data_IF_558841011631
#
_entry.id   IF_558841011631
#
_cell.length_a   1.000
_cell.length_b   1.000
_cell.length_c   1.000
_cell.angle_alpha   90.00
_cell.angle_beta   90.00
_cell.angle_gamma   90.00
#
_symmetry.space_group_name_H-M   'P 1'
#
loop_
_entity.id
_entity.type
_entity.pdbx_description
1 polymer ?
#
# COMPACT_ATOMS: atom_id res chain seq x y z
N UNK A 1 -3.99 -6.77 30.05
CA UNK A 1 -5.32 -7.03 29.36
C UNK A 1 -5.33 -7.71 28.28
N UNK A 2 -6.55 -8.55 28.22
CA UNK A 2 -6.92 -10.08 27.04
C UNK A 2 -6.32 -9.12 25.64
N UNK A 3 -5.76 -10.10 25.09
CA UNK A 3 -5.33 -9.93 23.62
C UNK A 3 -6.35 -9.77 22.62
N UNK A 4 -6.14 -8.85 22.07
CA UNK A 4 -7.05 -7.91 21.34
C UNK A 4 -7.41 -8.21 19.91
N UNK A 5 -6.23 -9.53 19.28
CA UNK A 5 -5.96 -10.09 18.52
C UNK A 5 -5.68 -11.67 18.48
N UNK A 6 -6.28 -12.43 17.66
CA UNK A 6 -6.13 -13.74 17.74
C UNK A 6 -5.80 -14.24 15.56
N UNK A 7 -4.42 -15.40 16.03
CA UNK A 7 -4.36 -15.87 14.37
C UNK A 7 -4.90 -17.52 14.87
N UNK A 8 -6.22 -17.40 14.77
CA UNK A 8 -7.05 -18.73 14.96
C UNK A 8 -6.50 -19.30 13.06
N UNK A 9 -6.60 -20.51 13.41
CA UNK A 9 -7.00 -21.43 12.49
C UNK A 9 -8.56 -22.09 12.16
N UNK A 10 -9.18 -21.85 12.86
CA UNK A 10 -10.80 -22.65 12.76
C UNK A 10 -11.57 -21.38 13.39
N UNK A 11 -12.86 -21.79 12.85
CA UNK A 11 -14.17 -20.86 13.28
C UNK A 11 -14.40 -20.97 14.76
N UNK A 12 -14.58 -22.46 15.24
CA UNK A 12 -14.39 -22.34 16.66
C UNK A 12 -13.43 -21.99 17.56
N UNK A 13 -12.65 -21.59 17.21
CA UNK A 13 -11.41 -20.60 18.13
C UNK A 13 -11.69 -19.40 17.81
N UNK A 14 -12.39 -18.94 17.21
CA UNK A 14 -12.84 -17.42 16.89
C UNK A 14 -14.40 -17.20 17.63
N UNK A 15 -15.22 -18.31 17.54
CA UNK A 15 -16.60 -18.72 18.41
C UNK A 15 -15.92 -18.26 20.33
N UNK A 16 -14.77 -18.85 20.67
CA UNK A 16 -14.32 -19.17 21.69
C UNK A 16 -13.56 -17.65 22.17
N UNK A 17 -13.01 -16.65 21.39
CA UNK A 17 -12.66 -15.73 21.27
C UNK A 17 -13.19 -14.59 21.70
N UNK A 18 -14.44 -14.49 20.91
CA UNK A 18 -15.37 -13.76 20.54
C UNK A 18 -16.18 -14.19 22.09
N UNK A 19 -16.92 -14.91 22.66
CA UNK A 19 -17.33 -15.18 23.45
C UNK A 19 -16.28 -14.48 25.15
N UNK A 20 -15.24 -15.02 25.35
CA UNK A 20 -14.29 -14.49 25.80
C UNK A 20 -14.05 -12.66 26.13
N UNK A 21 -14.25 -12.47 25.02
CA UNK A 21 -13.88 -10.74 24.75
C UNK A 21 -15.72 -10.15 25.30
N UNK A 22 -16.52 -10.84 25.77
CA UNK A 22 -18.11 -10.31 25.26
C UNK A 22 -18.23 -9.52 24.39
N UNK A 23 -18.48 -10.49 23.04
CA UNK A 23 -18.46 -9.67 22.11
C UNK A 23 -20.11 -9.67 21.70
N UNK A 24 -20.52 -8.34 21.06
CA UNK A 24 -21.87 -8.40 20.55
C UNK A 24 -22.25 -8.49 19.43
N UNK A 25 -21.05 -7.73 18.30
CA UNK A 25 -20.97 -7.50 17.19
C UNK A 25 -19.75 -7.94 16.32
N UNK A 26 -20.13 -8.46 15.02
CA UNK A 26 -19.54 -9.01 13.89
C UNK A 26 -18.84 -8.28 12.60
N UNK A 27 -18.07 -7.70 12.78
CA UNK A 27 -18.06 -6.50 11.31
C UNK A 27 -17.16 -7.20 10.48
N UNK A 28 -17.93 -7.50 9.06
CA UNK A 28 -17.13 -8.35 8.13
C UNK A 28 -16.57 -7.21 7.06
N UNK A 29 -15.23 -7.26 6.62
CA UNK A 29 -14.02 -6.56 6.10
C UNK A 29 -13.60 -7.17 4.83
N UNK A 30 -13.76 -6.43 3.80
CA UNK A 30 -13.33 -6.93 2.77
C UNK A 30 -12.92 -5.60 1.80
N UNK A 31 -12.00 -6.03 0.83
CA UNK A 31 -11.13 -4.85 0.68
C UNK A 31 -11.90 -4.70 -1.30
N UNK A 32 -12.13 -3.76 -1.59
CA UNK A 32 -12.26 -3.48 -3.45
C UNK A 32 -11.12 -3.14 -3.95
N UNK A 33 -11.23 -2.95 -5.20
CA UNK A 33 -10.04 -2.66 -6.41
C UNK A 33 -9.34 -1.53 -5.87
N UNK A 34 -10.14 -0.26 -5.73
CA UNK A 34 -8.95 1.25 -5.19
C UNK A 34 -8.12 0.65 -3.83
N UNK A 35 -8.72 -0.37 -2.96
CA UNK A 35 -8.10 -0.47 -1.77
C UNK A 35 -8.88 0.00 -0.39
N UNK A 36 -9.57 0.33 -0.42
CA UNK A 36 -10.73 0.57 0.57
C UNK A 36 -11.18 -0.92 1.43
N UNK A 37 -11.31 -0.72 2.78
CA UNK A 37 -12.22 -1.56 3.40
C UNK A 37 -13.39 -1.13 3.52
N UNK A 38 -13.94 -2.03 3.10
CA UNK A 38 -16.10 -2.17 2.83
C UNK A 38 -16.01 -2.75 4.04
N UNK A 39 -17.58 -2.87 4.39
CA UNK A 39 -17.75 -3.68 5.72
C UNK A 39 -19.38 -3.57 5.82
N UNK A 40 -19.39 -4.53 6.70
CA UNK A 40 -20.99 -4.59 7.28
C UNK A 40 -21.05 -5.52 8.49
N UNK A 41 -22.14 -4.99 9.20
CA UNK A 41 -22.16 -5.33 10.52
C UNK A 41 -23.26 -6.54 10.89
N UNK A 42 -22.96 -7.59 11.52
CA UNK A 42 -24.76 -8.34 12.46
C UNK A 42 -24.27 -8.39 13.89
N UNK A 43 -25.02 -8.81 14.16
CA UNK A 43 -24.80 -9.69 15.76
C UNK A 43 -24.05 -10.45 15.53
N UNK A 44 -23.60 -11.11 16.58
CA UNK A 44 -23.12 -12.12 17.26
C UNK A 44 -23.56 -13.43 17.02
N UNK A 45 -25.31 -13.94 16.89
CA UNK A 45 -25.95 -15.11 16.72
C UNK A 45 -25.75 -15.41 14.90
N UNK A 46 -24.95 -14.02 13.88
CA UNK A 46 -25.16 -14.79 12.49
C UNK A 46 -24.13 -15.52 12.28
N UNK A 47 -22.98 -14.98 13.10
CA UNK A 47 -21.60 -15.76 13.41
C UNK A 47 -21.84 -17.56 13.51
N UNK A 48 -21.47 -18.79 12.86
CA UNK A 48 -21.60 -19.77 13.46
C UNK A 48 -20.27 -20.41 12.54
N UNK A 49 -19.84 -21.39 13.22
CA UNK A 49 -18.90 -22.55 12.12
C UNK A 49 -18.83 -23.04 10.47
N UNK A 50 -20.34 -22.73 10.20
CA UNK A 50 -20.50 -22.71 9.07
C UNK A 50 -20.03 -21.08 7.89
N UNK A 51 -20.26 -20.46 8.44
CA UNK A 51 -19.96 -18.95 8.41
C UNK A 51 -18.38 -19.10 7.82
N UNK A 52 -17.80 -19.80 7.94
CA UNK A 52 -16.52 -19.64 7.87
C UNK A 52 -16.08 -20.86 6.21
N UNK A 53 -17.00 -21.66 5.91
CA UNK A 53 -16.95 -22.36 4.56
C UNK A 53 -18.16 -21.56 4.13
N UNK A 54 -18.95 -21.34 4.23
CA UNK A 54 -20.51 -20.85 3.43
C UNK A 54 -20.42 -19.46 3.47
N UNK A 55 -19.54 -18.62 4.11
CA UNK A 55 -20.04 -17.18 3.57
C UNK A 55 -21.03 -16.55 4.09
N UNK A 56 -20.97 -15.20 3.76
CA UNK A 56 -22.79 -14.30 4.27
C UNK A 56 -22.89 -13.68 3.06
N UNK A 57 -24.17 -13.68 2.11
CA UNK A 57 -25.02 -12.97 1.25
C UNK A 57 -24.30 -11.33 1.81
N UNK A 58 -24.12 -10.66 0.63
CA UNK A 58 -23.97 -9.24 0.19
C UNK A 58 -24.36 -9.18 -1.21
N UNK A 59 -24.79 -7.59 -1.44
CA UNK A 59 -24.64 -7.00 -2.25
C UNK A 59 -23.58 -6.50 -3.40
N UNK A 60 -22.81 -7.17 -4.46
CA UNK A 60 -21.45 -6.32 -4.79
C UNK A 60 -21.88 -5.42 -6.06
N UNK A 61 -22.96 -5.36 -6.07
CA UNK A 61 -23.05 -4.02 -7.01
C UNK A 61 -22.93 -2.73 -6.87
N UNK A 62 -23.17 -2.56 -5.55
CA UNK A 62 -22.46 -1.21 -5.12
C UNK A 62 -20.66 -0.94 -5.09
N UNK A 63 -20.06 -2.12 -5.19
CA UNK A 63 -18.38 -1.97 -5.02
C UNK A 63 -17.97 -1.16 -6.69
N UNK A 64 -16.79 -0.67 -6.33
CA UNK A 64 -16.37 -0.07 -7.50
C UNK A 64 -15.27 -1.19 -8.31
N UNK A 65 -16.19 -1.07 -9.42
CA UNK A 65 -14.99 -2.24 -10.25
C UNK A 65 -16.06 -3.89 -10.13
N UNK A 66 -16.93 -4.21 -9.42
CA UNK A 66 -17.70 -5.11 -9.46
C UNK A 66 -18.96 -5.88 -10.65
N UNK A 67 -19.18 -6.63 -9.96
CA UNK A 67 -20.58 -7.13 -11.00
C UNK A 67 -21.85 -5.63 -10.86
N UNK A 68 -22.27 -5.74 -12.41
CA UNK A 68 -23.36 -5.01 -12.89
C UNK A 68 -24.64 -5.52 -11.75
N UNK A 69 -25.97 -4.80 -11.68
CA UNK A 69 -26.72 -4.58 -11.11
C UNK A 69 -27.90 -5.82 -11.55
N UNK A 70 -27.24 -6.79 -12.40
CA UNK A 70 -27.87 -8.08 -13.07
C UNK A 70 -27.31 -8.99 -12.30
N UNK A 71 -26.30 -9.00 -11.76
CA UNK A 71 -25.56 -10.24 -11.09
C UNK A 71 -24.68 -9.97 -9.70
N UNK A 72 -25.85 -9.48 -9.36
CA UNK A 72 -25.14 -8.35 -7.81
C UNK A 72 -25.03 -9.34 -6.91
N UNK A 73 -25.47 -10.79 -6.76
CA UNK A 73 -25.36 -11.37 -5.45
C UNK A 73 -24.06 -12.00 -5.22
N UNK A 74 -23.04 -11.79 -4.08
CA UNK A 74 -22.16 -12.09 -3.42
C UNK A 74 -21.83 -12.83 -2.25
N UNK A 75 -20.81 -13.51 -2.01
CA UNK A 75 -21.27 -14.32 -0.47
C UNK A 75 -19.15 -13.69 0.10
N UNK A 76 -19.29 -13.34 1.40
CA UNK A 76 -17.65 -12.96 2.12
C UNK A 76 -17.74 -14.19 2.77
N UNK A 77 -16.44 -14.77 2.63
CA UNK A 77 -16.14 -15.77 3.55
C UNK A 77 -14.75 -14.67 4.82
N UNK A 78 -15.14 -14.81 5.66
CA UNK A 78 -14.45 -14.82 6.93
C UNK A 78 -12.59 -15.38 6.79
N UNK A 79 -12.07 -15.21 7.02
CA UNK A 79 -10.49 -15.54 7.44
C UNK A 79 -10.08 -15.83 8.54
N UNK A 80 -10.36 -16.41 9.61
CA UNK A 80 -9.89 -17.05 11.57
C UNK A 80 -8.83 -16.43 11.61
N UNK A 81 -7.44 -16.53 10.75
CA UNK A 81 -6.22 -15.61 10.92
C UNK A 81 -6.64 -13.94 10.73
N UNK A 82 -7.88 -13.38 11.05
CA UNK A 82 -7.79 -12.11 10.84
C UNK A 82 -8.27 -11.61 12.35
N UNK A 83 -8.69 -12.42 12.93
CA UNK A 83 -10.07 -12.33 14.17
C UNK A 83 -9.07 -10.88 14.80
N UNK A 84 -9.91 -9.77 14.90
CA UNK A 84 -9.55 -9.01 16.43
C UNK A 84 -10.28 -8.25 17.01
N UNK A 85 -10.55 -8.01 18.32
CA UNK A 85 -11.32 -6.61 18.70
C UNK A 85 -11.13 -5.20 18.42
N UNK A 86 -12.09 -4.80 17.89
CA UNK A 86 -11.92 -3.06 17.45
C UNK A 86 -12.29 -2.39 18.51
N UNK A 87 -10.49 -1.38 18.41
CA UNK A 87 -10.75 -0.94 19.49
C UNK A 87 -11.26 0.60 19.46
N UNK A 88 -11.94 0.83 18.20
CA UNK A 88 -12.91 1.85 18.17
C UNK A 88 -14.09 1.60 18.09
N UNK A 89 -14.75 0.93 18.12
CA UNK A 89 -16.24 0.95 18.35
C UNK A 89 -16.57 0.56 19.87
N UNK A 90 -17.97 1.69 20.22
CA UNK A 90 -18.23 1.83 21.35
C UNK A 90 -18.62 0.52 21.81
N UNK A 91 -19.41 -0.25 20.95
CA UNK A 91 -19.85 -1.86 21.40
C UNK A 91 -18.69 -2.49 21.11
N UNK A 92 -18.27 -3.78 21.98
CA UNK A 92 -17.47 -4.46 21.76
C UNK A 92 -17.77 -5.96 20.40
N UNK A 93 -17.08 -5.26 19.41
CA UNK A 93 -17.16 -5.97 18.18
C UNK A 93 -15.78 -6.28 17.49
N UNK A 94 -16.46 -7.41 16.86
CA UNK A 94 -15.17 -8.88 16.31
C UNK A 94 -15.02 -8.19 14.71
N UNK A 95 -13.92 -7.87 14.58
CA UNK A 95 -13.75 -7.75 13.02
C UNK A 95 -12.64 -9.19 12.45
N UNK A 96 -13.49 -9.45 11.32
CA UNK A 96 -12.91 -10.02 10.72
C UNK A 96 -12.45 -9.71 9.22
N UNK A 97 -11.76 -10.24 8.46
CA UNK A 97 -11.44 -9.86 7.15
C UNK A 97 -11.56 -10.51 6.17
N UNK A 98 -12.44 -10.77 5.06
CA UNK A 98 -12.98 -11.55 3.96
C UNK A 98 -12.41 -12.03 2.81
N UNK A 99 -12.38 -13.10 2.54
CA UNK A 99 -12.25 -13.13 0.56
C UNK A 99 -13.53 -12.83 0.11
N UNK A 100 -13.88 -12.52 -1.22
CA UNK A 100 -15.08 -12.72 -1.81
C UNK A 100 -15.45 -14.00 -2.74
N UNK A 101 -16.54 -14.95 -2.77
CA UNK A 101 -16.85 -15.63 -3.92
C UNK A 101 -17.96 -15.74 -4.19
N UNK A 102 -18.10 -16.58 -5.30
CA UNK A 102 -19.16 -16.23 -6.12
C UNK A 102 -20.50 -17.31 -5.85
N UNK A 103 -21.61 -17.52 -5.37
CA UNK A 103 -22.30 -17.99 -4.86
C UNK A 103 -22.66 -18.92 -5.43
N UNK A 104 -22.74 -19.09 -7.06
CA UNK A 104 -22.85 -20.27 -8.06
C UNK A 104 -21.83 -21.52 -7.97
N UNK A 105 -21.06 -20.71 -8.35
CA UNK A 105 -19.27 -21.44 -8.54
C UNK A 105 -19.36 -22.15 -7.12
N UNK A 106 -19.22 -21.10 -6.10
CA UNK A 106 -18.16 -21.55 -4.93
C UNK A 106 -16.90 -21.11 -5.27
N UNK A 107 -16.46 -20.29 -6.23
CA UNK A 107 -14.96 -20.23 -6.68
C UNK A 107 -14.82 -18.45 -5.99
N UNK A 108 -13.32 -18.57 -5.65
CA UNK A 108 -12.78 -17.48 -5.11
C UNK A 108 -12.84 -16.23 -6.54
N UNK A 109 -13.49 -14.83 -6.27
CA UNK A 109 -14.21 -14.11 -6.84
C UNK A 109 -12.95 -13.51 -7.53
N UNK A 110 -12.96 -13.30 -8.93
CA UNK A 110 -11.73 -12.94 -10.02
C UNK A 110 -11.12 -11.29 -9.45
N UNK A 111 -11.87 -10.50 -9.10
CA UNK A 111 -12.05 -9.11 -8.99
C UNK A 111 -12.06 -8.77 -7.22
N UNK A 112 -12.11 -10.08 -6.57
CA UNK A 112 -11.74 -9.70 -5.11
C UNK A 112 -10.10 -9.49 -5.11
N UNK A 113 -9.40 -8.57 -4.67
CA UNK A 113 -7.85 -8.06 -4.53
C UNK A 113 -7.12 -9.35 -3.45
N UNK A 114 -7.61 -8.91 -2.28
CA UNK A 114 -7.39 -10.47 -1.17
C UNK A 114 -7.48 -12.18 -2.07
N UNK A 115 -8.71 -12.40 -2.82
CA UNK A 115 -8.49 -13.71 -3.81
C UNK A 115 -7.41 -13.66 -4.76
N UNK A 116 -7.12 -12.39 -5.30
CA UNK A 116 -5.78 -11.86 -6.17
C UNK A 116 -4.54 -12.55 -5.20
N UNK A 117 -4.09 -12.10 -4.37
CA UNK A 117 -3.36 -12.27 -3.47
C UNK A 117 -2.97 -13.57 -2.92
N UNK A 118 -3.98 -13.81 -2.18
CA UNK A 118 -3.84 -15.45 -2.66
C UNK A 118 -3.90 -16.58 -3.61
N UNK A 119 -4.18 -16.12 -4.69
CA UNK A 119 -3.81 -16.73 -6.17
C UNK A 119 -2.25 -16.04 -6.37
N UNK A 120 -1.40 -15.40 -6.09
CA UNK A 120 -0.36 -15.05 -6.24
C UNK A 120 0.77 -16.06 -5.41
N UNK A 121 0.26 -16.03 -4.32
CA UNK A 121 1.16 -16.98 -3.43
C UNK A 121 1.03 -18.15 -3.98
N UNK A 122 -0.15 -19.21 -4.26
CA UNK A 122 -0.18 -20.08 -5.05
C UNK A 122 0.01 -20.61 -6.09
N UNK A 123 0.83 -19.52 -6.94
CA UNK A 123 0.94 -19.40 -8.63
C UNK A 123 2.82 -19.52 -7.65
N UNK A 124 3.73 -18.52 -6.82
CA UNK A 124 4.83 -18.72 -6.63
C UNK A 124 5.35 -20.31 -6.08
N UNK A 125 4.17 -21.09 -5.46
CA UNK A 125 4.60 -22.43 -4.99
C UNK A 125 4.48 -23.59 -5.97
N UNK A 126 3.77 -23.25 -7.36
CA UNK A 126 3.83 -24.22 -8.30
C UNK A 126 4.46 -23.96 -8.90
N UNK A 127 5.18 -22.92 -9.19
CA UNK A 127 6.70 -22.53 -10.08
C UNK A 127 7.53 -23.18 -9.46
N UNK A 128 7.39 -23.71 -8.43
CA UNK A 128 8.79 -24.33 -7.43
C UNK A 128 9.89 -23.62 -7.21
N UNK A 129 9.75 -22.07 -7.57
CA UNK A 129 10.78 -21.54 -7.28
C UNK A 129 10.87 -20.91 -5.81
N UNK A 130 10.14 -20.95 -4.67
CA UNK A 130 9.84 -20.26 -3.87
C UNK A 130 8.73 -21.02 -3.06
N UNK A 131 8.42 -21.16 -1.82
CA UNK A 131 7.30 -21.20 -1.12
C UNK A 131 6.69 -20.33 -0.17
N UNK A 132 7.51 -18.60 -0.03
CA UNK A 132 7.23 -17.40 0.24
C UNK A 132 7.80 -16.59 -0.33
N UNK A 133 7.18 -15.63 -0.31
CA UNK A 133 7.37 -14.20 -0.98
C UNK A 133 6.69 -13.32 0.70
N UNK A 134 8.26 -12.76 0.81
CA UNK A 134 7.58 -11.55 1.97
C UNK A 134 7.71 -10.19 1.58
N UNK A 135 6.63 -9.14 2.04
CA UNK A 135 6.62 -8.04 1.68
C UNK A 135 7.07 -7.19 2.79
N UNK A 136 7.54 -6.00 2.60
CA UNK A 136 7.64 -4.58 4.61
C UNK A 136 7.70 -3.54 3.66
N UNK A 137 6.36 -3.08 3.10
CA UNK A 137 5.82 -1.82 2.76
C UNK A 137 6.21 -0.69 4.15
N UNK A 138 6.29 0.67 3.64
CA UNK A 138 6.60 1.36 4.73
C UNK A 138 5.94 2.44 3.71
N UNK A 139 4.86 2.65 4.06
CA UNK A 139 3.19 3.53 4.02
C UNK A 139 3.60 4.96 4.39
N UNK A 140 3.78 5.99 3.91
CA UNK A 140 4.58 7.37 4.62
C UNK A 140 2.84 7.61 4.66
N UNK A 141 2.58 8.91 5.85
CA UNK A 141 1.26 9.60 5.43
C UNK A 141 1.70 11.00 5.98
N UNK A 142 0.16 12.06 6.18
CA UNK A 142 0.38 13.10 6.76
C UNK A 142 -0.88 12.94 7.87
N UNK A 143 -0.34 14.21 9.30
CA UNK A 143 -1.64 13.97 10.00
C UNK A 143 -1.40 15.73 9.79
N UNK A 144 -2.98 16.07 8.99
CA UNK A 144 -3.08 17.85 9.23
C UNK A 144 -4.43 18.01 10.10
N UNK A 145 -4.53 19.20 10.37
CA UNK A 145 -5.64 20.10 11.42
C UNK A 145 -7.07 20.14 10.83
N UNK A 146 -6.59 20.60 9.07
CA UNK A 146 -7.84 20.85 8.77
C UNK A 146 -7.46 20.29 7.12
N UNK A 147 -8.67 20.01 6.31
CA UNK A 147 -8.51 19.90 5.24
C UNK A 147 -9.98 20.09 4.14
N UNK A 148 -9.84 20.91 3.36
CA UNK A 148 -10.88 21.42 2.73
C UNK A 148 -10.87 21.52 1.44
N UNK A 149 -11.93 21.57 0.12
CA UNK A 149 -11.95 21.34 -1.07
C UNK A 149 -13.24 21.30 -1.81
N UNK A 150 -13.38 21.90 -2.98
CA UNK A 150 -14.52 21.61 -3.75
C UNK A 150 -14.08 21.81 -5.13
N UNK A 151 -14.82 21.47 -5.81
CA UNK A 151 -14.65 21.79 -7.60
C UNK A 151 -16.29 21.66 -8.01
N UNK A 152 -16.38 23.20 -8.75
CA UNK A 152 -17.69 23.43 -9.03
C UNK A 152 -17.55 24.29 -10.35
N UNK A 153 -18.58 24.83 -11.27
CA UNK A 153 -18.66 25.02 -12.19
C UNK A 153 -18.10 26.62 -12.16
N UNK A 154 -17.45 27.23 -11.07
CA UNK A 154 -17.23 28.79 -11.01
C UNK A 154 -15.88 28.60 -10.30
N UNK A 155 -15.61 27.67 -9.35
CA UNK A 155 -14.22 26.97 -8.27
C UNK A 155 -13.77 25.83 -8.15
N UNK A 156 -12.53 26.04 -8.10
CA UNK A 156 -11.52 24.81 -7.77
C UNK A 156 -10.86 25.41 -6.67
N UNK A 157 -10.35 24.66 -5.81
CA UNK A 157 -9.58 24.88 -5.29
C UNK A 157 -9.83 23.33 -3.87
N UNK A 158 -8.14 23.86 -3.14
CA UNK A 158 -8.34 22.93 -1.79
C UNK A 158 -6.92 23.59 -0.99
N UNK A 159 -7.45 23.00 0.14
CA UNK A 159 -6.60 23.53 1.84
C UNK A 159 -6.39 22.78 2.15
N UNK A 160 -4.78 22.55 3.00
CA UNK A 160 -4.41 21.55 4.09
C UNK A 160 -3.79 23.00 4.95
N UNK A 161 -4.29 22.39 6.41
CA UNK A 161 -3.54 23.18 7.12
C UNK A 161 -3.11 22.17 8.20
N UNK A 162 -1.88 22.29 8.91
CA UNK A 162 -1.28 21.88 9.98
C UNK A 162 -0.72 22.50 10.88
N UNK A 163 -0.73 22.86 12.56
CA UNK A 163 0.13 23.76 13.51
C UNK A 163 1.57 23.80 12.86
N UNK A 164 1.82 22.25 12.90
CA UNK A 164 3.66 22.34 12.35
C UNK A 164 3.96 23.10 11.52
N UNK A 165 3.09 23.62 10.13
CA UNK A 165 2.70 24.21 8.75
C UNK A 165 3.92 25.12 8.66
N UNK A 166 5.03 25.19 8.17
CA UNK A 166 5.66 26.62 7.98
C UNK A 166 4.97 27.54 7.38
N UNK A 167 4.14 27.27 6.96
CA UNK A 167 3.37 28.81 6.52
C UNK A 167 2.43 29.47 7.37
N UNK A 168 2.08 28.94 8.67
CA UNK A 168 1.54 29.40 9.62
C UNK A 168 2.53 30.02 10.97
N UNK A 169 4.60 29.75 10.24
CA UNK A 169 5.35 30.87 10.68
C UNK A 169 4.68 31.50 11.64
N UNK A 170 3.99 33.06 10.67
CA UNK A 170 3.32 34.39 10.56
C UNK A 170 2.01 34.33 11.38
N UNK A 171 1.57 33.02 11.52
CA UNK A 171 0.27 33.40 11.74
C UNK A 171 -0.64 33.78 13.23
N UNK A 172 -1.06 34.60 13.52
CA UNK A 172 -1.73 35.07 15.37
C UNK A 172 -2.53 33.83 15.74
N UNK A 173 -1.63 32.95 16.61
CA UNK A 173 -2.24 31.69 17.20
C UNK A 173 -2.50 32.04 18.86
N UNK A 174 -1.94 33.30 19.28
CA UNK A 174 -2.67 33.77 20.70
C UNK A 174 -2.03 32.72 21.64
N UNK A 175 -0.93 31.81 22.00
CA UNK A 175 0.56 33.03 21.41
C UNK A 175 0.88 31.43 20.07
N UNK A 176 1.46 32.07 19.03
CA UNK A 176 2.41 31.22 18.11
C UNK A 176 3.52 31.01 18.92
N UNK A 177 3.90 30.03 19.59
CA UNK A 177 5.24 29.42 20.15
C UNK A 177 6.47 28.96 19.41
N UNK A 178 6.13 28.74 17.81
CA UNK A 178 7.15 28.90 17.07
C UNK A 178 7.63 27.55 16.80
N UNK A 179 8.49 27.04 16.87
CA UNK A 179 8.79 25.48 16.55
C UNK A 179 8.32 25.00 15.10
N UNK A 180 7.50 25.65 14.23
CA UNK A 180 6.96 24.85 12.57
C UNK A 180 8.36 24.58 11.87
N UNK A 181 7.99 23.32 11.21
CA UNK A 181 9.06 22.63 10.76
C UNK A 181 8.91 23.60 9.32
N UNK A 182 10.67 23.29 8.66
CA UNK A 182 10.27 24.11 7.35
C UNK A 182 10.22 23.00 6.38
N UNK A 183 10.25 23.08 5.58
CA UNK A 183 10.35 22.77 3.70
C UNK A 183 11.05 21.68 4.30
N UNK A 184 11.09 20.40 3.92
CA UNK A 184 12.26 18.99 3.51
C UNK A 184 13.06 18.66 5.17
N UNK A 185 12.72 20.08 6.10
CA UNK A 185 13.21 19.68 7.48
C UNK A 185 12.80 19.10 8.42
N UNK A 186 11.67 17.65 8.14
CA UNK A 186 11.19 17.41 8.97
C UNK A 186 11.74 15.91 9.89
N UNK A 187 12.88 15.49 9.36
CA UNK A 187 13.77 14.19 9.51
C UNK A 187 14.62 14.66 10.17
N UNK A 188 14.79 14.24 11.50
CA UNK A 188 13.80 14.12 12.25
C UNK A 188 13.47 14.86 13.97
N UNK A 189 13.67 16.20 13.82
CA UNK A 189 14.09 16.96 14.85
C UNK A 189 13.06 16.96 16.36
N UNK A 190 13.52 16.49 17.36
CA UNK A 190 12.90 16.34 18.70
C UNK A 190 11.63 17.29 19.15
N UNK A 191 10.77 16.66 20.03
CA UNK A 191 10.01 18.33 20.54
C UNK A 191 10.68 19.34 21.31
N UNK A 192 10.11 20.44 21.05
CA UNK A 192 8.57 20.70 20.60
C UNK A 192 8.20 20.85 19.07
N UNK A 193 9.44 21.21 18.27
CA UNK A 193 9.27 20.96 16.61
C UNK A 193 8.25 19.74 16.37
N UNK A 194 8.83 18.56 16.72
CA UNK A 194 7.56 17.72 16.53
C UNK A 194 6.66 17.39 18.09
N UNK A 195 5.45 17.50 17.03
CA UNK A 195 4.11 17.60 17.91
C UNK A 195 3.16 16.67 17.80
N UNK A 196 3.87 15.45 16.84
CA UNK A 196 2.74 14.40 16.62
C UNK A 196 3.51 12.68 17.63
N UNK A 197 4.85 13.24 18.21
CA UNK A 197 5.45 12.20 19.39
C UNK A 197 4.32 11.20 19.62
N UNK A 198 3.17 11.75 20.43
CA UNK A 198 2.21 10.75 21.19
C UNK A 198 1.34 10.25 20.58
N UNK A 199 0.72 10.99 19.22
CA UNK A 199 -0.14 10.39 18.59
C UNK A 199 0.20 8.91 17.46
N UNK A 200 1.64 9.84 17.39
CA UNK A 200 2.57 8.08 16.55
C UNK A 200 2.63 6.86 17.84
N UNK A 201 3.18 7.27 18.79
CA UNK A 201 3.43 6.33 19.51
C UNK A 201 1.84 5.47 20.26
N UNK A 202 0.80 6.01 20.07
CA UNK A 202 -0.51 5.93 20.40
C UNK A 202 -0.77 4.74 19.37
N UNK A 203 -0.48 5.44 17.85
CA UNK A 203 -1.02 4.21 16.96
C UNK A 203 -0.04 3.25 16.89
N UNK A 204 1.43 3.27 16.72
CA UNK A 204 2.14 2.07 17.49
C UNK A 204 1.99 1.39 18.34
N UNK A 205 1.51 1.05 19.71
CA UNK A 205 0.70 0.82 20.44
C UNK A 205 -0.13 -0.20 20.30
N UNK A 206 -1.49 0.44 19.59
CA UNK A 206 -2.25 -0.18 19.22
C UNK A 206 -1.95 -1.14 17.88
N UNK A 207 -1.26 -1.08 16.94
CA UNK A 207 -0.81 -1.53 15.90
C UNK A 207 -0.59 -2.92 16.69
N UNK A 208 0.58 -2.73 17.50
CA UNK A 208 0.95 -3.98 18.42
C UNK A 208 -0.54 -4.73 18.94
N UNK A 209 -1.25 -4.08 19.65
CA UNK A 209 -2.20 -4.86 20.25
C UNK A 209 -2.56 -5.25 19.53
N UNK A 210 -2.70 -5.60 18.22
CA UNK A 210 -3.81 -6.03 16.81
C UNK A 210 -2.85 -6.92 16.47
N UNK A 211 -1.71 -7.39 16.53
CA UNK A 211 -0.51 -8.10 15.79
C UNK A 211 -0.04 -7.62 15.00
N UNK A 212 -0.09 -6.34 14.55
CA UNK A 212 0.65 -5.76 13.60
C UNK A 212 2.52 -5.38 14.55
N UNK A 213 3.25 -6.19 14.01
CA UNK A 213 4.54 -6.22 14.86
C UNK A 213 5.11 -4.59 14.33
N UNK A 214 5.57 -3.55 15.01
CA UNK A 214 6.09 -2.35 14.40
C UNK A 214 7.48 -2.11 14.58
N UNK A 215 8.21 -2.10 14.22
CA UNK A 215 9.91 -1.58 14.16
C UNK A 215 10.55 0.09 14.37
N UNK A 216 9.71 0.99 14.05
CA UNK A 216 10.18 1.74 14.53
C UNK A 216 8.74 3.01 14.13
N UNK A 217 8.92 4.08 14.44
CA UNK A 217 7.87 5.15 14.06
C UNK A 217 9.17 6.62 14.12
N UNK A 218 8.47 7.42 13.26
CA UNK A 218 9.48 8.72 12.99
C UNK A 218 8.51 10.55 12.49
N UNK A 219 8.90 11.34 12.23
CA UNK A 219 8.52 12.05 11.48
C UNK A 219 9.38 11.99 10.65
N UNK A 220 8.43 12.29 9.23
CA UNK A 220 8.91 12.02 8.23
C UNK A 220 9.72 13.45 7.61
N UNK A 221 10.10 13.77 5.79
CA UNK A 221 11.02 14.85 5.43
C UNK A 221 9.83 16.46 5.63
N UNK A 222 8.80 16.09 5.23
CA UNK A 222 7.98 17.69 5.13
C UNK A 222 7.41 17.94 6.28
N UNK A 223 7.38 18.86 5.89
CA UNK A 223 6.50 20.09 7.25
C UNK A 223 5.26 19.79 7.11
N UNK A 224 4.51 20.46 8.09
CA UNK A 224 3.17 19.76 8.26
C UNK A 224 2.50 18.27 8.94
N UNK A 225 2.98 17.80 9.42
CA UNK A 225 2.82 16.44 10.00
C UNK A 225 3.17 15.00 9.05
N UNK A 226 4.31 14.80 8.33
CA UNK A 226 4.45 14.02 7.44
C UNK A 226 5.12 12.97 8.63
N UNK A 227 4.57 11.66 8.56
CA UNK A 227 5.02 10.07 9.21
C UNK A 227 5.20 9.22 8.51
N UNK A 228 5.66 7.74 9.34
CA UNK A 228 6.43 6.91 8.93
C UNK A 228 6.18 6.08 10.23
N UNK A 229 5.12 4.69 9.71
CA UNK A 229 5.69 3.83 10.85
C UNK A 229 6.29 2.44 10.48
N UNK A 230 7.42 2.09 10.40
CA UNK A 230 7.60 0.87 9.80
C UNK A 230 7.03 -0.27 10.15
N UNK A 231 6.04 -0.86 9.82
CA UNK A 231 5.85 -2.62 10.33
C UNK A 231 6.72 -3.63 9.43
N UNK A 232 6.98 -4.76 10.35
CA UNK A 232 7.46 -5.43 10.05
C UNK A 232 6.84 -6.62 9.01
N UNK A 233 7.52 -6.71 7.79
CA UNK A 233 7.50 -7.53 6.84
C UNK A 233 6.37 -9.03 7.46
N UNK A 234 5.52 -9.28 6.18
CA UNK A 234 4.86 -10.57 6.32
C UNK A 234 5.06 -11.41 5.10
N UNK A 235 3.87 -12.44 4.79
CA UNK A 235 3.86 -12.90 3.67
C UNK A 235 3.01 -12.04 2.31
N UNK A 236 2.89 -12.13 1.63
CA UNK A 236 1.91 -11.15 0.77
C UNK A 236 0.66 -10.83 1.00
N UNK A 237 0.24 -11.51 1.49
CA UNK A 237 -1.93 -12.05 1.74
C UNK A 237 -1.99 -10.90 3.10
N UNK A 238 -0.88 -11.57 4.40
CA UNK A 238 -0.49 -10.85 5.58
C UNK A 238 -0.47 -9.85 5.43
N UNK A 239 0.48 -8.97 4.53
CA UNK A 239 0.93 -7.62 3.90
C UNK A 239 -0.09 -6.79 4.18
N UNK A 240 -0.93 -7.13 2.62
CA UNK A 240 -2.00 -6.61 2.48
C UNK A 240 -3.32 -6.63 3.86
N UNK A 241 -3.20 -7.25 4.24
CA UNK A 241 -4.18 -7.20 5.58
C UNK A 241 -3.36 -6.04 6.50
N UNK A 242 -2.13 -6.24 6.65
CA UNK A 242 -1.78 -5.40 7.85
C UNK A 242 -1.94 -4.04 7.27
N UNK A 243 -1.21 -3.71 6.29
CA UNK A 243 -1.46 -2.77 5.34
C UNK A 243 -2.40 -1.75 5.77
N UNK A 244 -3.83 -2.21 5.30
CA UNK A 244 -5.13 -1.80 5.43
C UNK A 244 -5.79 -1.84 7.15
N UNK A 245 -5.16 -2.69 7.57
CA UNK A 245 -5.47 -2.29 9.18
C UNK A 245 -4.58 -1.16 9.86
N UNK A 246 -2.93 -0.95 9.52
CA UNK A 246 -2.39 0.30 9.60
C UNK A 246 -3.00 1.65 9.11
N UNK A 247 -3.45 1.37 7.96
CA UNK A 247 -4.61 3.00 7.85
C UNK A 247 -5.33 3.23 8.29
N UNK A 248 -6.34 1.76 8.63
CA UNK A 248 -7.18 1.93 9.45
C UNK A 248 -7.36 2.71 10.82
N UNK A 249 -5.88 1.53 11.70
CA UNK A 249 -5.57 2.88 12.76
C UNK A 249 -5.12 3.80 12.87
N UNK A 250 -4.45 4.58 11.73
CA UNK A 250 -3.64 5.43 11.45
C UNK A 250 -4.90 6.82 11.24
N UNK A 251 -6.02 6.16 10.83
CA UNK A 251 -7.08 7.41 10.20
C UNK A 251 -8.40 7.51 11.36
N UNK A 252 -8.25 6.54 12.59
CA UNK A 252 -8.99 6.41 13.51
C UNK A 252 -8.65 7.48 14.61
N UNK A 253 -7.36 6.94 15.12
CA UNK A 253 -6.47 7.41 15.66
C UNK A 253 -6.39 9.25 15.75
N UNK A 254 -5.95 9.35 14.48
CA UNK A 254 -5.82 10.60 14.31
C UNK A 254 -7.48 11.40 14.67
N UNK A 255 -8.20 10.73 13.84
CA UNK A 255 -9.87 11.26 14.20
C UNK A 255 -10.03 11.42 15.75
N UNK A 256 -9.36 10.57 16.61
CA UNK A 256 -9.50 10.77 17.92
C UNK A 256 -9.22 11.91 18.46
N UNK A 257 -7.77 12.41 17.77
CA UNK A 257 -7.44 13.56 18.01
C UNK A 257 -7.98 14.81 17.57
N UNK A 258 -8.73 15.08 17.22
CA UNK A 258 -9.70 15.97 16.78
C UNK A 258 -8.57 16.61 14.95
N UNK A 259 -7.86 15.34 14.60
CA UNK A 259 -6.67 15.44 13.26
C UNK A 259 -7.52 14.33 12.24
N UNK A 260 -7.21 15.14 10.95
CA UNK A 260 -7.15 14.14 9.68
C UNK A 260 -5.99 13.38 9.12
N UNK A 261 -6.00 12.03 8.79
CA UNK A 261 -4.66 11.56 8.33
C UNK A 261 -5.07 11.12 6.91
N UNK A 262 -4.08 11.35 5.96
CA UNK A 262 -4.08 10.94 4.89
C UNK A 262 -2.72 10.27 4.10
N UNK A 263 -2.95 9.05 3.29
CA UNK A 263 -2.08 8.73 2.85
C UNK A 263 -2.07 8.74 1.37
N UNK A 264 -2.55 10.61 0.61
CA UNK A 264 -2.32 10.74 -0.44
C UNK A 264 -0.81 10.84 -0.83
N UNK A 265 -0.29 10.73 -2.43
CA UNK A 265 1.10 10.72 -2.65
C UNK A 265 2.01 11.97 -2.75
N UNK A 266 0.84 13.43 -2.57
CA UNK A 266 1.67 14.51 -2.93
C UNK A 266 0.15 15.14 -2.60
N UNK A 267 0.09 15.34 -1.20
CA UNK A 267 -0.79 16.44 -0.61
C UNK A 267 -0.16 17.99 -0.61
N UNK A 268 1.07 18.01 -0.46
CA UNK A 268 1.70 19.47 -0.63
C UNK A 268 2.67 19.75 -1.86
N UNK A 269 2.66 20.90 -2.33
CA UNK A 269 3.69 21.03 -3.83
C UNK A 269 4.87 21.71 -2.89
N UNK A 270 5.91 21.66 -3.35
CA UNK A 270 6.30 22.01 -3.45
C UNK A 270 7.84 21.34 -1.85
N UNK A 271 7.11 20.18 -1.35
CA UNK A 271 7.90 19.48 -0.25
C UNK A 271 7.93 18.36 -0.52
N UNK A 272 8.04 16.62 0.63
CA UNK A 272 8.32 15.52 -0.04
C UNK A 272 6.68 15.39 -0.23
N UNK A 273 6.69 13.91 -0.83
CA UNK A 273 5.31 13.30 -0.93
C UNK A 273 5.21 11.95 -0.41
N UNK A 274 3.97 11.29 0.21
CA UNK A 274 4.09 9.91 0.64
C UNK A 274 4.51 8.95 -0.02
N UNK A 275 5.23 7.86 0.01
CA UNK A 275 6.05 6.58 -0.58
C UNK A 275 5.23 5.95 0.28
N UNK A 276 5.37 4.21 -0.79
CA UNK A 276 5.27 3.18 -0.04
C UNK A 276 6.55 1.90 -0.27
N UNK A 277 7.46 2.47 -0.17
CA UNK A 277 8.76 1.33 -0.01
C UNK A 277 8.57 0.13 -0.22
N UNK A 278 8.86 -0.92 -0.97
CA UNK A 278 7.71 -1.76 -0.45
C UNK A 278 9.34 -3.06 -0.57
N UNK A 279 9.82 -3.17 0.28
CA UNK A 279 10.58 -4.23 0.45
C UNK A 279 10.14 -5.86 0.36
N UNK A 280 11.10 -6.84 -0.62
CA UNK A 280 10.76 -8.09 -1.11
C UNK A 280 11.97 -8.70 -0.93
N UNK A 281 11.41 -10.33 -0.28
CA UNK A 281 12.18 -11.29 -0.91
C UNK A 281 11.39 -12.57 -1.06
N UNK A 282 12.47 -13.31 -2.10
CA UNK A 282 11.70 -15.09 -1.92
C UNK A 282 12.72 -15.62 -0.96
N UNK A 283 11.83 -16.48 -0.60
CA UNK A 283 12.71 -17.67 0.37
C UNK A 283 12.04 -19.02 -0.09
N UNK A 284 12.81 -20.53 0.45
CA UNK A 284 12.48 -21.57 0.36
C UNK A 284 13.02 -22.53 1.35
N UNK A 285 11.79 -23.49 1.58
CA UNK A 285 12.19 -24.15 2.68
C UNK A 285 13.11 -23.86 3.89
N UNK A 286 12.68 -22.62 4.27
CA UNK A 286 12.93 -21.53 5.14
C UNK A 286 14.68 -20.80 5.07
N UNK A 287 14.65 -20.91 3.70
CA UNK A 287 16.14 -20.46 3.62
C UNK A 287 15.80 -19.05 2.13
N UNK A 288 16.36 -17.78 2.79
CA UNK A 288 16.51 -16.54 1.60
C UNK A 288 17.46 -17.31 0.19
N UNK A 289 16.43 -16.83 -1.07
CA UNK A 289 17.36 -16.71 -1.81
C UNK A 289 17.80 -15.67 -2.88
N UNK A 290 17.55 -14.06 -1.85
CA UNK A 290 17.81 -13.37 -2.82
C UNK A 290 19.76 -12.86 -2.25
N UNK A 291 19.84 -13.63 -1.18
CA UNK A 291 21.18 -13.47 -0.71
C UNK A 291 22.44 -14.42 -1.66
N UNK A 292 23.98 -13.94 -2.30
CA UNK A 292 24.29 -14.51 -3.28
C UNK A 292 26.15 -13.47 -2.99
N UNK A 293 26.37 -14.18 -3.86
CA UNK A 293 27.50 -13.33 -4.07
C UNK A 293 27.74 -12.18 -5.15
N UNK A 294 26.65 -11.56 -5.83
CA UNK A 294 27.17 -11.20 -6.92
C UNK A 294 26.89 -9.32 -6.08
N UNK A 295 26.39 -8.58 -7.00
CA UNK A 295 26.31 -6.96 -6.46
C UNK A 295 25.36 -7.00 -5.66
N UNK A 296 26.18 -6.41 -4.33
CA UNK A 296 25.94 -6.12 -3.61
C UNK A 296 24.84 -7.19 -2.29
N UNK A 297 25.49 -8.59 -2.63
CA UNK A 297 25.42 -9.73 -2.24
C UNK A 297 24.16 -10.09 -2.43
N UNK A 298 23.63 -10.33 -3.90
CA UNK A 298 22.76 -10.24 -4.44
C UNK A 298 22.73 -11.82 -5.31
N UNK A 299 22.01 -12.33 -5.05
CA UNK A 299 22.21 -13.99 -6.05
C UNK A 299 21.71 -13.69 -7.43
N UNK A 300 22.34 -14.63 -8.49
CA UNK A 300 21.10 -14.35 -9.66
C UNK A 300 19.57 -14.59 -9.82
N UNK A 301 19.27 -14.94 -8.81
CA UNK A 301 17.70 -14.95 -8.46
C UNK A 301 17.13 -13.44 -8.37
N UNK A 302 17.94 -12.80 -7.47
CA UNK A 302 17.25 -11.40 -7.41
C UNK A 302 17.46 -10.65 -8.23
N UNK A 303 18.64 -10.82 -8.73
CA UNK A 303 18.97 -9.99 -9.90
C UNK A 303 18.17 -10.29 -11.08
N UNK A 304 17.61 -11.49 -11.39
CA UNK A 304 16.57 -11.94 -12.77
C UNK A 304 15.36 -11.16 -12.18
N UNK A 305 14.83 -11.43 -10.66
CA UNK A 305 13.93 -10.59 -9.70
C UNK A 305 13.43 -8.86 -10.93
N UNK A 306 14.78 -8.31 -10.09
CA UNK A 306 14.55 -7.11 -10.11
C UNK A 306 14.84 -6.64 -11.74
N UNK A 307 15.28 -7.53 -12.73
CA UNK A 307 15.21 -7.36 -13.94
C UNK A 307 13.52 -7.70 -14.68
N UNK A 308 12.88 -8.59 -14.12
CA UNK A 308 11.51 -8.35 -14.47
C UNK A 308 10.99 -7.15 -13.85
N UNK A 309 11.03 -6.64 -12.71
CA UNK A 309 10.17 -5.65 -12.08
C UNK A 309 10.68 -4.01 -12.78
N UNK A 310 11.80 -4.54 -13.12
CA UNK A 310 12.62 -3.15 -14.66
C UNK A 310 11.57 -3.40 -15.61
N UNK A 311 11.71 -4.59 -16.22
CA UNK A 311 11.14 -4.18 -17.63
C UNK A 311 9.45 -4.16 -17.48
N UNK A 312 8.93 -4.63 -16.63
CA UNK A 312 7.70 -4.37 -16.41
C UNK A 312 7.46 -2.60 -15.25
N UNK A 313 8.45 -2.25 -15.16
CA UNK A 313 8.18 -0.96 -14.50
C UNK A 313 6.77 0.38 -14.36
N UNK A 314 6.91 0.54 -16.13
CA UNK A 314 6.17 1.08 -16.62
C UNK A 314 4.44 0.94 -16.71
N UNK A 315 4.38 -0.80 -16.58
CA UNK A 315 2.66 -0.69 -16.67
C UNK A 315 2.80 -1.40 -14.81
N UNK A 316 4.06 -1.31 -14.18
CA UNK A 316 3.28 -1.93 -12.52
C UNK A 316 2.77 -0.05 -12.29
N UNK A 317 3.42 0.69 -12.61
CA UNK A 317 3.05 1.86 -12.22
C UNK A 317 1.60 2.39 -12.46
N UNK A 318 0.76 1.76 -13.28
CA UNK A 318 -0.95 1.68 -12.89
C UNK A 318 -1.25 0.71 -11.62
N UNK A 319 -0.64 0.29 -11.50
CA UNK A 319 -1.57 -0.86 -9.85
C UNK A 319 -0.81 0.01 -8.89
N UNK A 320 0.61 0.06 -8.40
CA UNK A 320 1.61 0.16 -7.86
C UNK A 320 1.36 2.26 -7.26
N UNK A 321 0.83 2.79 -8.59
CA UNK A 321 0.33 4.09 -8.29
C UNK A 321 -0.51 4.42 -8.86
N UNK A 322 -1.40 4.38 -8.48
CA UNK A 322 -3.02 4.20 -9.20
C UNK A 322 -4.09 5.44 -9.55
N UNK A 323 -3.65 6.59 -8.40
CA UNK A 323 -4.08 7.67 -8.80
C UNK A 323 -3.55 8.93 -9.72
N UNK A 324 -4.46 10.32 -10.24
CA UNK A 324 -3.39 11.34 -10.70
C UNK A 324 -2.58 11.38 -9.87
N UNK A 325 -2.59 12.06 -8.73
CA UNK A 325 -1.86 12.48 -7.27
C UNK A 325 -0.25 11.44 -7.66
N UNK A 326 -0.41 10.40 -7.75
CA UNK A 326 0.64 9.57 -7.88
C UNK A 326 1.83 10.24 -8.45
N UNK A 327 1.53 10.67 -9.69
CA UNK A 327 2.42 11.36 -11.08
C UNK A 327 2.46 12.71 -10.22
N UNK A 328 2.32 13.40 -9.34
CA UNK A 328 2.77 14.56 -8.59
C UNK A 328 3.22 13.98 -7.84
N UNK A 329 3.89 12.84 -7.22
CA UNK A 329 4.73 12.80 -6.46
C UNK A 329 5.93 11.51 -7.32
N UNK A 330 5.63 11.12 -8.50
CA UNK A 330 6.52 10.86 -9.30
C UNK A 330 7.21 11.70 -10.40
N UNK A 331 8.29 12.91 -9.61
CA UNK A 331 8.69 13.76 -10.16
C UNK A 331 10.11 14.08 -9.64
N UNK A 332 11.00 14.52 -10.35
CA UNK A 332 12.51 14.84 -10.13
C UNK A 332 12.92 15.63 -8.96
N UNK A 333 13.50 15.32 -7.61
CA UNK A 333 13.86 16.60 -6.61
C UNK A 333 13.05 16.10 -5.37
N UNK A 334 12.33 15.18 -4.90
CA UNK A 334 11.94 14.81 -3.52
C UNK A 334 11.64 13.13 -3.35
N UNK A 335 12.98 12.75 -3.34
CA UNK A 335 13.34 11.65 -3.04
C UNK A 335 12.17 10.36 -3.44
N UNK A 336 11.43 10.71 -4.55
CA UNK A 336 10.32 9.78 -5.26
C UNK A 336 11.20 9.78 -6.85
N UNK A 337 11.68 8.24 -6.86
CA UNK A 337 12.30 7.94 -7.96
C UNK A 337 11.49 7.80 -9.04
N UNK A 338 11.82 8.66 -10.27
CA UNK A 338 11.33 8.66 -11.39
C UNK A 338 12.14 7.65 -13.04
N UNK A 339 13.40 7.06 -12.00
CA UNK A 339 14.10 5.95 -13.34
C UNK A 339 14.14 4.94 -12.49
N UNK A 340 13.97 4.20 -14.16
CA UNK A 340 13.83 2.33 -13.48
C UNK A 340 15.34 1.67 -13.19
N UNK A 341 16.37 2.77 -12.30
CA UNK A 341 17.77 1.28 -12.08
C UNK A 341 17.33 1.28 -10.89
N UNK A 342 18.66 0.00 -10.88
CA UNK A 342 18.80 -0.27 -9.38
C UNK A 342 20.21 0.43 -9.18
N UNK A 343 20.28 0.34 -7.47
CA UNK A 343 21.71 0.58 -6.83
C UNK A 343 21.48 0.07 -5.33
N UNK A 344 22.64 0.16 -5.19
CA UNK A 344 23.03 -0.07 -3.80
C UNK A 344 22.96 1.17 -3.15
N UNK A 345 22.16 0.98 -1.83
CA UNK A 345 22.17 2.38 -0.99
C UNK A 345 21.59 3.65 -1.48
N UNK A 346 21.66 3.50 -2.76
CA UNK A 346 21.18 4.82 -3.65
C UNK A 346 19.68 5.26 -3.72
N UNK A 347 18.89 6.06 -2.52
CA UNK A 347 17.76 6.23 -2.90
C UNK A 347 16.94 7.23 -3.86
N UNK A 348 18.19 7.85 -4.93
CA UNK A 348 17.26 8.15 -6.35
C UNK A 348 17.31 7.49 -7.27
N UNK A 349 17.78 5.68 -7.13
CA UNK A 349 16.81 4.90 -7.86
C UNK A 349 15.55 4.46 -7.60
N UNK A 350 14.68 3.71 -8.78
CA UNK A 350 13.85 3.05 -8.20
C UNK A 350 13.90 1.83 -7.36
N UNK A 351 15.16 0.59 -7.63
CA UNK A 351 15.20 -0.69 -6.94
C UNK A 351 16.67 0.14 -6.00
N UNK A 352 16.34 0.11 -4.64
CA UNK A 352 17.70 0.76 -3.50
C UNK A 352 18.06 -0.96 -3.14
N UNK A 353 19.04 -1.24 -2.77
CA UNK A 353 19.67 -2.73 -2.07
C UNK A 353 20.08 -2.23 -0.59
N UNK A 354 19.14 -2.66 0.42
CA UNK A 354 19.48 -1.88 1.82
C UNK A 354 20.95 -3.09 2.08
N UNK A 355 21.89 -2.29 2.45
CA UNK A 355 22.96 -2.93 2.61
C UNK A 355 23.48 -2.91 4.38
N UNK A 356 22.63 -2.66 5.06
CA UNK A 356 22.55 -2.53 6.66
C UNK A 356 23.13 -3.59 7.08
N UNK A 357 23.27 -5.28 6.89
CA UNK A 357 23.69 -6.28 7.54
C UNK A 357 24.34 -7.28 6.41
N UNK A 358 25.65 -8.04 7.02
CA UNK A 358 25.57 -9.47 5.79
C UNK A 358 25.00 -10.40 6.18
N UNK A 359 23.78 -10.47 6.93
CA UNK A 359 23.11 -11.44 7.29
C UNK A 359 22.35 -12.06 5.97
N UNK A 360 22.26 -12.92 5.67
CA UNK A 360 21.83 -13.16 4.54
C UNK A 360 20.18 -13.68 4.50
N UNK A 361 19.60 -13.50 5.94
CA UNK A 361 17.89 -13.54 6.12
C UNK A 361 17.85 -11.92 6.05
N UNK A 362 18.96 -10.62 5.98
CA UNK A 362 18.59 -9.28 5.63
C UNK A 362 18.33 -8.88 4.26
N UNK A 363 19.01 -9.74 3.46
CA UNK A 363 19.16 -9.46 1.68
C UNK A 363 17.52 -9.33 1.29
N UNK A 364 17.27 -8.27 0.61
CA UNK A 364 16.61 -7.39 -0.22
C UNK A 364 16.43 -6.66 -0.96
N UNK A 365 15.45 -6.69 -1.82
CA UNK A 365 15.46 -5.62 -2.61
C UNK A 365 14.42 -4.39 -2.29
N UNK A 366 14.28 -3.24 -2.77
CA UNK A 366 13.26 -2.00 -1.79
C UNK A 366 13.03 -1.24 -3.39
N UNK A 367 11.60 -1.41 -3.84
CA UNK A 367 11.13 -0.40 -5.02
C UNK A 367 10.61 0.27 -4.47
N UNK A 368 10.49 1.20 -4.91
CA UNK A 368 10.61 2.89 -4.06
C UNK A 368 9.49 3.58 -4.77
N UNK A 369 9.06 3.15 -6.51
CA UNK A 369 8.37 3.69 -6.69
C UNK A 369 6.74 4.07 -6.59
N UNK A 370 6.28 2.73 -5.73
CA UNK A 370 5.05 2.68 -5.43
C UNK A 370 4.26 3.46 -4.11
N UNK A 371 3.30 3.97 -3.80
CA UNK A 371 2.48 4.62 -3.22
C UNK A 371 1.44 4.21 -2.09
N UNK A 372 0.87 5.27 -1.09
CA UNK A 372 0.15 4.53 -0.51
C UNK A 372 -1.06 4.43 -0.92
N UNK A 373 -1.48 5.39 -1.96
CA UNK A 373 -2.90 5.16 -2.89
C UNK A 373 -2.81 3.33 -3.53
N UNK A 374 -2.06 2.80 -3.11
CA UNK A 374 -1.89 1.49 -4.09
C UNK A 374 -3.23 0.48 -3.13
N UNK A 375 -3.55 -0.37 -3.87
CA UNK A 375 -3.98 -1.50 -2.99
C UNK A 375 -3.13 -2.46 -3.04
N UNK A 376 -3.08 -2.77 -1.27
CA UNK A 376 -1.73 -3.06 -0.98
C UNK A 376 -1.67 -4.56 -1.60
N UNK A 377 -2.76 -5.64 -1.53
CA UNK A 377 -2.88 -6.94 -2.18
C UNK A 377 -2.41 -6.79 -3.67
N UNK A 378 -2.95 -5.96 -4.60
CA UNK A 378 -2.86 -5.78 -5.67
C UNK A 378 -1.26 -4.99 -5.91
N UNK A 379 -1.01 -4.81 -5.10
CA UNK A 379 1.01 -4.37 -5.41
C UNK A 379 1.41 -4.23 -5.22
N UNK A 380 1.67 -5.54 -4.30
CA UNK A 380 2.20 -6.94 -3.72
C UNK A 380 2.30 -8.08 -4.76
N UNK A 381 0.95 -8.75 -5.09
CA UNK A 381 0.99 -9.30 -6.25
C UNK A 381 1.70 -9.06 -7.78
N UNK A 382 1.38 -7.64 -8.36
CA UNK A 382 1.85 -7.30 -9.81
C UNK A 382 3.22 -6.94 -9.28
N UNK A 383 3.92 -6.91 -8.07
CA UNK A 383 5.33 -6.52 -8.28
C UNK A 383 5.95 -8.04 -8.38
N UNK A 384 5.17 -9.16 -7.03
CA UNK A 384 5.99 -10.47 -7.42
C UNK A 384 5.43 -11.10 -8.81
N UNK A 385 4.30 -10.84 -9.53
CA UNK A 385 4.24 -11.31 -10.78
C UNK A 385 5.14 -11.12 -12.00
N UNK A 386 5.64 -9.88 -11.48
CA UNK A 386 6.70 -8.86 -12.61
C UNK A 386 8.14 -9.90 -12.48
N UNK A 387 8.74 -9.75 -10.67
CA UNK A 387 9.67 -10.12 -10.63
C UNK A 387 9.76 -11.81 -11.27
N UNK A 388 8.80 -12.72 -10.83
CA UNK A 388 9.04 -14.07 -11.49
C UNK A 388 8.93 -14.15 -12.72
N UNK A 389 8.25 -13.50 -13.30
CA UNK A 389 9.07 -13.37 -15.10
C UNK A 389 9.96 -13.22 -15.30
N UNK A 390 11.14 -11.79 -14.41
CA UNK A 390 12.04 -11.82 -14.57
C UNK A 390 12.95 -13.05 -14.27
N UNK A 391 12.85 -14.03 -13.40
CA UNK A 391 13.30 -15.11 -12.79
C UNK A 391 12.92 -16.43 -13.96
N UNK A 392 11.99 -16.56 -14.38
CA UNK A 392 11.58 -17.53 -15.10
C UNK A 392 12.05 -17.39 -16.65
N UNK A 393 12.30 -15.89 -17.23
CA UNK A 393 13.04 -15.64 -18.58
C UNK A 393 14.26 -14.80 -18.47
N UNK A 394 15.24 -15.32 -17.25
CA UNK A 394 16.32 -15.22 -16.54
C UNK A 394 16.34 -13.53 -17.43
N UNK A 395 15.44 -12.25 -16.96
CA UNK A 395 15.94 -11.02 -17.44
C UNK A 395 16.96 -10.51 -16.38
N UNK A 396 18.17 -10.16 -17.06
CA UNK A 396 18.99 -9.12 -16.09
C UNK A 396 18.83 -8.04 -16.17
N UNK A 397 19.07 -7.16 -15.16
CA UNK A 397 18.87 -5.60 -14.88
C UNK A 397 19.65 -4.73 -15.68
N UNK A 398 20.35 -5.35 -16.72
CA UNK A 398 21.97 -4.53 -17.00
C UNK A 398 22.78 -4.46 -15.53
N UNK A 399 23.54 -3.25 -15.87
CA UNK A 399 24.73 -2.88 -15.15
C UNK A 399 23.97 -2.12 -13.74
N UNK A 400 24.80 -2.04 -12.43
CA UNK A 400 24.08 -1.15 -11.58
C UNK A 400 24.29 0.81 -11.86
N UNK A 401 23.40 1.10 -11.47
CA UNK A 401 23.60 2.53 -11.85
C UNK A 401 24.13 3.85 -10.28
N UNK A 402 25.12 3.52 -9.58
CA UNK A 402 25.87 4.16 -8.64
C UNK A 402 26.23 5.41 -9.00
N UNK A 403 25.00 6.19 -9.25
CA UNK A 403 25.65 7.59 -9.52
C UNK A 403 24.14 8.28 -8.37
N UNK A 404 24.25 9.53 -8.24
CA UNK A 404 23.04 10.09 -8.33
C UNK A 404 22.39 10.73 -9.81
N UNK A 405 21.41 10.08 -9.79
CA UNK A 405 20.29 9.84 -10.88
C UNK A 405 20.10 11.54 -11.35
N UNK A 406 20.09 12.21 -10.39
CA UNK A 406 19.48 14.00 -10.26
C UNK A 406 20.63 14.77 -10.82
N UNK A 407 22.05 14.35 -10.91
CA UNK A 407 22.59 15.27 -11.30
C UNK A 407 23.40 14.27 -12.99
N UNK A 408 22.54 13.39 -13.35
CA UNK A 408 23.26 12.79 -14.26
C UNK A 408 23.14 13.83 -16.15
N UNK A 409 24.34 13.99 -16.75
CA UNK A 409 23.83 14.71 -17.73
C UNK A 409 22.38 13.60 -18.83
N UNK A 410 21.98 14.94 -19.43
CA UNK A 410 20.19 14.76 -20.16
C UNK A 410 20.77 13.62 -20.69
N UNK A 411 21.91 13.41 -22.04
CA UNK A 411 22.14 12.18 -22.48
C UNK A 411 22.75 10.72 -22.09
N UNK A 412 22.64 10.96 -20.67
CA UNK A 412 22.98 9.49 -19.49
C UNK A 412 21.60 9.13 -19.62
N UNK A 413 21.31 10.40 -18.82
CA UNK A 413 19.77 10.17 -18.30
C UNK A 413 18.64 9.41 -19.37
N UNK A 414 18.61 9.80 -20.38
CA UNK A 414 17.83 9.79 -21.83
C UNK A 414 17.51 8.06 -22.10
N UNK A 415 18.81 7.41 -21.47
CA UNK A 415 19.15 6.11 -21.74
C UNK A 415 18.62 5.03 -20.47
N UNK A 416 18.00 5.75 -19.64
CA UNK A 416 17.59 5.08 -18.30
C UNK A 416 15.82 5.00 -18.47
N UNK A 417 15.09 4.13 -18.23
CA UNK A 417 13.45 3.79 -18.47
C UNK A 417 12.97 4.77 -17.37
N UNK A 418 12.13 5.71 -17.69
CA UNK A 418 11.53 6.35 -16.70
C UNK A 418 10.10 6.19 -16.32
N UNK A 419 9.82 6.78 -15.39
CA UNK A 419 8.05 6.27 -15.27
C UNK A 419 7.32 7.15 -15.89
N UNK A 420 6.07 6.59 -16.04
CA UNK A 420 5.50 7.60 -17.90
C UNK A 420 4.51 8.65 -16.73
N UNK A 421 4.70 9.93 -17.26
CA UNK A 421 4.37 11.36 -16.80
C UNK A 421 2.82 11.33 -16.14
N UNK A 422 2.14 10.58 -16.45
CA UNK A 422 0.42 10.62 -16.14
C UNK A 422 -0.27 9.05 -16.11
N UNK A 423 -1.30 8.54 -14.95
CA UNK A 423 -2.08 7.87 -15.15
C UNK A 423 -2.66 7.33 -16.30
N UNK A 424 -2.95 8.07 -17.26
CA UNK A 424 -2.93 7.60 -18.89
C UNK A 424 -2.13 7.10 -19.39
N UNK A 425 -0.63 7.79 -19.06
CA UNK A 425 0.27 6.93 -19.59
C UNK A 425 1.00 5.53 -18.73
N UNK A 426 0.44 5.08 -17.96
CA UNK A 426 0.49 4.04 -17.07
C UNK A 426 -0.41 3.17 -17.18
N UNK A 427 -1.58 3.32 -17.69
CA UNK A 427 -2.64 2.57 -17.92
C UNK A 427 -2.04 2.35 -19.16
N UNK A 428 -1.92 2.96 -20.55
CA UNK A 428 -1.26 2.54 -21.96
C UNK A 428 -0.06 1.50 -21.82
N UNK A 429 0.81 1.81 -20.43
CA UNK A 429 1.67 0.89 -20.76
C UNK A 429 1.27 -0.57 -20.23
N UNK A 430 0.29 -0.87 -18.84
CA UNK A 430 -0.29 -2.07 -19.02
C UNK A 430 -1.15 -2.53 -19.81
N UNK A 431 -1.59 -1.43 -21.09
CA UNK A 431 -2.37 -2.23 -21.97
C UNK A 431 -1.68 -2.94 -22.54
N UNK A 432 -0.28 -2.55 -22.92
CA UNK A 432 0.86 -2.93 -23.80
C UNK A 432 1.42 -4.24 -23.53
N UNK A 433 1.43 -4.16 -21.72
CA UNK A 433 2.68 -5.13 -20.98
C UNK A 433 1.83 -5.74 -19.73
N UNK A 434 0.99 -6.54 -20.25
CA UNK A 434 0.24 -7.27 -18.95
C UNK A 434 0.26 -8.80 -18.80
N UNK A 435 0.92 -9.21 -19.85
CA UNK A 435 0.55 -10.76 -19.99
C UNK A 435 1.49 -11.48 -19.07
N UNK A 436 2.66 -10.65 -18.14
CA UNK A 436 3.12 -11.58 -17.14
C UNK A 436 2.39 -11.68 -16.07
N UNK A 437 1.06 -10.76 -15.90
CA UNK A 437 -0.09 -10.34 -14.39
C UNK A 437 -1.09 -11.72 -15.08
N UNK A 438 -1.09 -12.18 -16.12
CA UNK A 438 -1.72 -13.26 -16.38
C UNK A 438 -1.57 -14.64 -16.25
N UNK A 439 -0.28 -14.66 -15.94
CA UNK A 439 0.24 -16.39 -15.65
C UNK A 439 -0.31 -17.08 -14.55
N UNK A 440 -1.16 -18.13 -14.49
CA UNK A 440 -1.60 -19.01 -13.87
C UNK A 440 -2.65 -18.43 -12.84
N UNK A 441 -3.34 -17.70 -13.59
CA UNK A 441 -4.86 -17.29 -13.54
C UNK A 441 -4.56 -16.52 -11.97
N UNK A 442 -3.81 -15.74 -11.75
CA UNK A 442 -3.41 -14.84 -11.07
C UNK A 442 -4.10 -13.86 -10.93
N UNK A 443 -4.06 -12.93 -11.71
CA UNK A 443 -5.28 -11.73 -12.45
C UNK A 443 -5.99 -12.39 -13.82
N UNK A 444 -6.90 -11.93 -13.52
CA UNK A 444 -8.05 -12.53 -14.78
C UNK A 444 -7.71 -11.08 -16.05
N UNK A 445 -8.20 -11.33 -17.22
CA UNK A 445 -8.30 -10.36 -18.08
C UNK A 445 -9.38 -9.19 -18.11
N UNK A 446 -10.30 -9.53 -17.43
CA UNK A 446 -11.42 -8.78 -17.12
C UNK A 446 -11.03 -7.98 -15.88
N UNK A 447 -10.11 -7.95 -15.11
CA UNK A 447 -9.58 -7.36 -13.84
C UNK A 447 -8.77 -6.61 -14.60
N UNK A 448 -7.67 -6.84 -15.84
CA UNK A 448 -6.87 -6.04 -15.99
C UNK A 448 -7.37 -4.57 -16.65
N UNK A 449 -9.08 -5.29 -17.65
CA UNK A 449 -9.87 -4.27 -18.42
C UNK A 449 -10.33 -3.28 -17.33
N UNK A 450 -10.69 -4.16 -16.18
CA UNK A 450 -11.70 -2.94 -14.97
C UNK A 450 -10.57 -2.13 -14.69
N UNK A 451 -9.46 -2.74 -14.50
CA UNK A 451 -8.28 -1.39 -13.59
C UNK A 451 -8.13 0.00 -15.11
N UNK A 452 -7.66 -0.64 -16.23
CA UNK A 452 -7.67 -0.10 -17.20
C UNK A 452 -9.00 1.03 -17.05
N UNK A 453 -10.23 0.61 -17.22
CA UNK A 453 -11.15 1.48 -17.60
C UNK A 453 -11.60 2.26 -16.01
N UNK A 454 -11.21 2.36 -14.97
CA UNK A 454 -11.09 2.98 -14.01
C UNK A 454 -10.12 3.90 -13.89
N UNK A 455 -8.78 3.79 -14.68
CA UNK A 455 -7.48 4.39 -14.71
C UNK A 455 -7.64 5.88 -15.48
N UNK A 456 -8.27 5.72 -16.97
CA UNK A 456 -8.50 6.43 -17.76
C UNK A 456 -9.98 7.39 -17.01
N UNK A 457 -10.67 6.86 -16.66
CA UNK A 457 -11.70 7.27 -15.92
C UNK A 457 -11.48 8.61 -15.22
N UNK A 458 -10.54 8.34 -13.90
CA UNK A 458 -9.80 9.37 -12.71
C UNK A 458 -8.96 9.89 -13.88
N UNK A 459 -8.37 9.53 -14.95
CA UNK A 459 -7.16 10.88 -15.47
C UNK A 459 -8.31 11.69 -16.07
N UNK A 460 -9.27 11.39 -16.79
CA UNK A 460 -10.55 11.97 -17.80
C UNK A 460 -11.07 13.12 -16.38
N UNK A 461 -11.67 12.94 -15.93
CA UNK A 461 -12.07 13.57 -14.36
C UNK A 461 -10.71 14.30 -14.16
N UNK A 462 -9.63 14.58 -14.23
CA UNK A 462 -8.58 15.91 -13.46
C UNK A 462 -8.90 16.59 -14.89
N UNK A 463 -8.33 15.49 -16.02
CA UNK A 463 -8.09 16.86 -17.19
C UNK A 463 -9.47 17.71 -18.26
N UNK A 464 -10.18 17.26 -17.17
CA UNK A 464 -11.77 18.06 -17.79
C UNK A 464 -12.21 19.23 -16.86
N UNK A 465 -11.38 19.14 -15.84
CA UNK A 465 -11.33 20.31 -14.93
C UNK A 465 -10.59 21.10 -15.04
N UNK A 466 -10.82 22.19 -15.62
CA UNK A 466 -9.24 23.86 -15.67
C UNK A 466 -8.81 23.78 -13.93
N UNK A 467 -7.34 23.72 -14.19
CA UNK A 467 -6.50 23.90 -13.05
C UNK A 467 -6.36 25.28 -12.66
N UNK A 468 -6.36 25.53 -11.56
CA UNK A 468 -6.02 27.03 -10.68
C UNK A 468 -4.71 28.13 -11.47
N UNK A 469 -3.64 27.09 -11.80
CA UNK A 469 -2.81 27.19 -12.47
C UNK A 469 -2.67 27.59 -14.12
N UNK A 470 -3.75 27.53 -14.47
CA UNK A 470 -4.15 27.98 -15.85
C UNK A 470 -4.56 29.25 -15.95
N UNK A 471 -4.80 30.04 -14.83
CA UNK A 471 -5.16 31.49 -15.08
C UNK A 471 -4.60 32.38 -14.85
N UNK A 472 -2.95 31.72 -14.32
CA UNK A 472 -1.80 32.67 -14.25
C UNK A 472 -1.14 33.32 -15.29
#
# INVERSE_FOLDING_TARGET
>A
MAAKYLNAKTGKEVLAFAKAHNIKLVDFKFCDIPGTWQHFTTTLSELEESTFKEGLGFDGSSIRGWKSINSSDMLVVPDPATAMVDPFNAEPTLSLVCTVIDPITMQSYERDPRSIALRAEKYLQSTKIGDAAYFGPEPEFFIFDDVRYDSSSRSAFYHVDSVEGIFNSGREELPNTGYKIRHKEGYFPVPPADTQQDIRNEITLLLEDLGVHVERQHHEVATAGQAEIDIRFDTLVRTGDNVNLYKYVVRNVARRHGKTATFMPKPLFGDNGSGMHTHQSIWKDGKPLFAGKGYANLSDIALYYIGGIIKHARALTAITNPTTNSFKRLVPGFEAPVNFAYSARNRSAAIRIPTYSSNPKAVRIEFRTPDPAANPYLACAAQMMAGLDGIQNKIHPGDPLDKNLYELPPKELAKVPSAPDSLLGAAQALEKDHDFLLKGDVFTKDMIETILEMRVKDYDALRLRPHPHEFS
#
